data_IF_342490974357
#
_entry.id   IF_342490974357
#
_cell.length_a   1.000
_cell.length_b   1.000
_cell.length_c   1.000
_cell.angle_alpha   90.00
_cell.angle_beta   90.00
_cell.angle_gamma   90.00
#
_symmetry.space_group_name_H-M   'P 1'
#
loop_
_entity.id
_entity.type
_entity.pdbx_description
1 polymer ?
#
# COMPACT_ATOMS: atom_id res chain seq x y z
N UNK A 1 -3.46 9.84 2.75
CA UNK A 1 -3.00 10.17 1.53
C UNK A 1 -1.85 11.38 1.93
N UNK A 2 -1.83 12.31 3.05
CA UNK A 2 -0.60 13.06 3.40
C UNK A 2 0.98 12.29 3.70
N UNK A 3 0.77 11.43 4.33
CA UNK A 3 1.94 11.05 4.56
C UNK A 3 2.02 9.72 3.50
N UNK A 4 1.44 9.21 3.73
CA UNK A 4 1.24 7.71 3.05
C UNK A 4 1.31 7.55 1.70
N UNK A 5 0.64 9.29 0.83
CA UNK A 5 0.55 8.77 -0.44
C UNK A 5 2.23 9.93 -1.24
N UNK A 6 2.80 10.78 -0.36
CA UNK A 6 3.77 11.66 -0.70
C UNK A 6 5.07 10.40 -0.55
N UNK A 7 4.75 9.42 0.37
CA UNK A 7 6.45 8.50 0.62
C UNK A 7 5.82 7.52 -0.20
N UNK A 8 5.03 7.05 -0.51
CA UNK A 8 4.75 6.00 -1.87
C UNK A 8 4.73 5.98 -2.98
N UNK A 9 4.31 7.86 -3.22
CA UNK A 9 4.56 8.04 -4.68
C UNK A 9 6.22 8.22 -5.09
N UNK A 10 6.55 9.30 -3.88
CA UNK A 10 8.24 9.14 -4.06
C UNK A 10 8.98 8.36 -4.48
N UNK A 11 8.40 6.95 -3.41
CA UNK A 11 9.66 5.83 -3.40
C UNK A 11 9.23 5.39 -4.58
N UNK A 12 8.34 5.35 -5.28
CA UNK A 12 7.74 5.00 -6.77
C UNK A 12 8.33 5.02 -7.59
N UNK A 13 8.30 6.77 -7.89
CA UNK A 13 9.57 7.22 -8.88
C UNK A 13 10.38 7.12 -8.52
N UNK A 14 11.50 6.94 -7.41
CA UNK A 14 13.04 6.47 -7.50
C UNK A 14 13.00 5.05 -7.79
N UNK A 15 12.25 4.11 -7.08
CA UNK A 15 12.75 2.55 -7.89
C UNK A 15 12.91 2.26 -8.92
N UNK A 16 11.19 3.02 -9.41
CA UNK A 16 11.14 2.57 -11.15
C UNK A 16 12.57 3.63 -12.17
N UNK A 17 12.88 4.88 -11.92
CA UNK A 17 14.30 5.40 -11.96
C UNK A 17 15.32 4.41 -12.10
N UNK A 18 15.49 3.74 -10.77
CA UNK A 18 16.22 2.46 -10.37
C UNK A 18 16.65 1.48 -11.41
N UNK A 19 15.09 0.72 -11.05
CA UNK A 19 15.01 -0.42 -11.95
C UNK A 19 14.90 -0.41 -13.44
N UNK A 20 14.90 0.94 -14.50
CA UNK A 20 15.31 1.16 -15.24
C UNK A 20 16.13 1.32 -16.25
N UNK A 21 17.11 2.65 -15.09
CA UNK A 21 18.24 2.69 -15.14
C UNK A 21 18.57 3.75 -16.42
N UNK A 22 17.44 4.73 -15.81
CA UNK A 22 17.02 6.27 -16.80
C UNK A 22 16.12 6.63 -15.94
N UNK A 23 16.22 8.27 -15.94
CA UNK A 23 16.37 9.40 -15.35
C UNK A 23 14.48 9.27 -15.73
N UNK A 24 13.56 10.13 -14.57
CA UNK A 24 12.17 10.16 -14.67
C UNK A 24 12.04 10.80 -16.14
N UNK A 25 11.06 10.49 -16.69
CA UNK A 25 10.36 11.17 -17.72
C UNK A 25 9.82 12.13 -17.86
N UNK A 26 9.64 13.55 -18.31
CA UNK A 26 9.20 14.57 -18.01
C UNK A 26 9.05 15.14 -16.87
N UNK A 27 9.88 15.46 -16.05
CA UNK A 27 9.97 15.84 -14.34
C UNK A 27 9.06 17.09 -14.34
N UNK A 28 8.78 17.55 -14.97
CA UNK A 28 7.94 19.04 -14.96
C UNK A 28 6.41 18.17 -14.50
N UNK A 29 6.07 17.07 -15.19
CA UNK A 29 4.99 16.45 -14.81
C UNK A 29 4.93 16.03 -13.28
N UNK A 30 5.34 15.49 -13.04
CA UNK A 30 6.03 15.19 -11.44
C UNK A 30 5.47 16.35 -10.49
N UNK A 31 6.32 17.04 -11.11
CA UNK A 31 6.71 18.53 -10.33
C UNK A 31 4.93 18.92 -9.84
N UNK A 32 4.21 19.18 -11.03
CA UNK A 32 2.76 19.80 -11.09
C UNK A 32 1.90 18.84 -10.37
N UNK A 33 1.78 17.66 -10.44
CA UNK A 33 1.29 16.29 -9.78
C UNK A 33 1.48 16.64 -8.34
N UNK A 34 3.22 16.35 -7.95
CA UNK A 34 3.08 16.76 -6.25
C UNK A 34 2.78 17.70 -6.26
N UNK A 35 2.44 18.84 -6.65
CA UNK A 35 1.73 20.17 -6.04
C UNK A 35 0.33 20.01 -6.05
N UNK A 36 -0.24 19.56 -7.07
CA UNK A 36 -1.43 19.05 -7.43
C UNK A 36 -2.28 18.49 -6.28
N UNK A 37 -1.45 17.49 -5.71
CA UNK A 37 -1.18 16.03 -4.57
C UNK A 37 -1.51 16.95 -3.66
N UNK A 38 -0.43 17.93 -3.01
CA UNK A 38 -0.30 18.33 -1.66
C UNK A 38 -1.31 19.33 -1.66
N UNK A 39 -2.03 19.93 -2.67
CA UNK A 39 -3.05 21.21 -2.64
C UNK A 39 -4.31 20.40 -1.93
N UNK A 40 -4.72 19.24 -3.01
CA UNK A 40 -5.82 18.40 -2.88
C UNK A 40 -5.96 17.59 -1.28
N UNK A 41 -4.41 17.34 -0.66
CA UNK A 41 -4.70 16.80 0.79
C UNK A 41 -4.44 18.09 1.83
N UNK A 42 -4.26 19.41 1.55
CA UNK A 42 -4.48 20.33 2.43
C UNK A 42 -6.19 20.60 2.07
N UNK A 43 -6.40 20.75 1.12
CA UNK A 43 -8.09 21.28 0.63
C UNK A 43 -9.13 19.83 1.55
N UNK A 44 -8.24 18.83 1.50
CA UNK A 44 -9.08 17.53 2.13
C UNK A 44 -9.17 17.63 3.65
N UNK A 45 -8.35 18.29 4.33
CA UNK A 45 -7.86 18.03 5.41
C UNK A 45 -8.80 19.45 6.31
N UNK A 46 -8.30 20.62 5.57
CA UNK A 46 -9.59 21.71 5.69
C UNK A 46 -11.43 21.27 5.56
N UNK A 47 -10.98 20.66 4.22
CA UNK A 47 -12.95 20.23 4.07
C UNK A 47 -13.25 19.17 4.94
N UNK A 48 -12.58 18.16 6.23
CA UNK A 48 -12.73 17.56 7.17
C UNK A 48 -13.08 18.25 8.34
N UNK A 49 -11.84 19.04 8.65
CA UNK A 49 -11.85 19.89 9.65
C UNK A 49 -13.44 20.88 9.65
N UNK A 50 -13.54 21.41 8.82
CA UNK A 50 -15.24 21.92 8.48
C UNK A 50 -16.70 21.06 8.44
N UNK A 51 -16.12 20.20 9.01
CA UNK A 51 -17.26 19.21 8.56
C UNK A 51 -17.68 18.32 7.21
N UNK A 52 -17.28 18.88 6.16
CA UNK A 52 -17.79 18.79 5.10
C UNK A 52 -16.50 17.01 4.15
N UNK A 53 -17.36 16.33 4.58
CA UNK A 53 -16.75 14.74 4.38
C UNK A 53 -17.95 13.94 3.76
N UNK A 54 -17.58 12.79 3.07
CA UNK A 54 -18.48 12.07 2.48
C UNK A 54 -19.18 10.57 3.62
N UNK A 55 -18.63 10.74 4.71
CA UNK A 55 -19.12 9.61 5.70
C UNK A 55 -18.84 7.99 5.61
N UNK A 56 -18.28 8.01 4.43
CA UNK A 56 -17.77 6.82 4.59
C UNK A 56 -16.55 6.60 4.97
N UNK A 57 -16.41 5.93 6.26
CA UNK A 57 -15.46 5.30 7.22
C UNK A 57 -14.18 4.82 6.03
N UNK A 58 -12.59 5.81 6.30
CA UNK A 58 -11.70 5.70 5.38
C UNK A 58 -11.60 6.16 4.21
N UNK A 59 -13.04 6.71 3.88
CA UNK A 59 -12.91 7.36 2.73
C UNK A 59 -13.49 8.92 2.70
N UNK A 60 -13.74 9.50 3.90
CA UNK A 60 -13.96 10.57 4.15
C UNK A 60 -13.36 12.33 3.45
N UNK A 61 -13.08 11.89 2.64
CA UNK A 61 -11.92 13.03 1.72
C UNK A 61 -13.23 13.54 0.98
N UNK A 62 -13.34 14.80 1.05
CA UNK A 62 -14.38 15.61 0.41
C UNK A 62 -14.06 15.21 -1.24
N UNK A 63 -15.31 15.81 -2.32
CA UNK A 63 -15.22 14.74 -3.78
C UNK A 63 -14.58 16.25 -4.57
N UNK A 64 -14.36 16.70 -4.09
CA UNK A 64 -13.61 18.00 -4.76
C UNK A 64 -12.24 17.39 -4.65
N UNK A 65 -11.78 17.59 -3.35
CA UNK A 65 -10.47 17.43 -3.13
C UNK A 65 -10.30 16.29 -3.63
N UNK A 66 -10.73 15.01 -4.02
CA UNK A 66 -10.75 13.90 -4.17
C UNK A 66 -10.08 14.42 -5.80
N UNK A 67 -11.02 14.93 -6.57
CA UNK A 67 -10.93 15.08 -7.83
C UNK A 67 -9.16 15.81 -7.78
N UNK A 68 -9.22 16.92 -6.97
CA UNK A 68 -7.56 17.82 -7.62
C UNK A 68 -6.28 16.54 -7.30
N UNK A 69 -6.31 15.18 -6.37
CA UNK A 69 -5.69 14.63 -5.82
C UNK A 69 -6.00 13.06 -7.39
N UNK A 70 -6.95 12.95 -7.57
CA UNK A 70 -6.42 12.35 -9.05
C UNK A 70 -5.78 12.84 -10.09
N UNK A 71 -6.12 14.23 -10.29
CA UNK A 71 -5.33 15.29 -11.16
C UNK A 71 -4.05 14.81 -10.83
N UNK A 72 -3.41 15.28 -10.28
CA UNK A 72 -2.26 15.24 -9.48
C UNK A 72 -1.82 14.05 -9.33
N UNK A 73 -2.36 12.79 -8.95
CA UNK A 73 -2.30 11.49 -9.44
C UNK A 73 -1.65 10.99 -10.97
N UNK A 74 -2.77 11.33 -11.64
CA UNK A 74 -2.63 11.39 -13.20
C UNK A 74 -1.26 12.22 -13.84
N UNK A 75 -0.66 12.98 -13.44
CA UNK A 75 0.26 13.82 -13.69
C UNK A 75 1.47 13.06 -13.27
N UNK A 76 1.73 12.84 -12.24
CA UNK A 76 3.01 11.74 -11.51
C UNK A 76 2.73 10.67 -12.34
N UNK A 77 1.75 10.00 -12.42
CA UNK A 77 1.42 8.35 -13.16
C UNK A 77 1.98 8.39 -14.70
N UNK A 78 1.80 9.69 -15.55
CA UNK A 78 1.87 9.94 -16.77
C UNK A 78 3.36 10.01 -16.75
N UNK A 79 4.67 10.39 -15.80
CA UNK A 79 5.68 10.75 -15.80
C UNK A 79 6.40 9.26 -15.40
N UNK A 80 5.87 8.20 -14.61
CA UNK A 80 6.34 7.71 -14.29
C UNK A 80 6.01 5.98 -15.38
N UNK A 81 4.53 6.13 -15.89
CA UNK A 81 4.42 5.32 -16.98
C UNK A 81 5.33 5.61 -18.63
N UNK A 82 5.74 6.64 -18.63
CA UNK A 82 6.51 7.16 -19.84
C UNK A 82 8.26 6.91 -19.57
N UNK A 83 8.09 6.53 -17.96
CA UNK A 83 9.35 6.34 -17.68
C UNK A 83 9.71 5.16 -17.60
N UNK A 84 8.94 3.99 -17.97
CA UNK A 84 8.25 2.77 -18.02
C UNK A 84 8.68 2.66 -19.10
N UNK A 85 8.37 2.99 -20.49
CA UNK A 85 8.54 2.86 -21.67
C UNK A 85 9.46 3.05 -22.03
N UNK A 86 10.53 4.39 -21.46
CA UNK A 86 11.87 4.21 -22.19
C UNK A 86 12.93 3.45 -21.45
N UNK A 87 12.07 2.18 -21.26
CA UNK A 87 13.31 1.27 -20.60
C UNK A 87 14.37 0.84 -21.71
N UNK A 88 15.49 0.53 -20.90
CA UNK A 88 16.79 0.17 -21.36
C UNK A 88 16.95 -1.57 -21.33
N UNK A 89 16.46 -2.09 -20.37
CA UNK A 89 16.63 -3.51 -19.80
C UNK A 89 15.05 -4.32 -20.23
N UNK A 90 14.70 -5.04 -20.81
CA UNK A 90 13.65 -6.10 -21.45
C UNK A 90 12.95 -7.11 -19.78
N UNK A 91 14.17 -7.12 -19.08
CA UNK A 91 12.86 -7.97 -18.14
C UNK A 91 12.80 -7.33 -17.48
N UNK A 92 11.45 -7.62 -16.60
CA UNK A 92 11.08 -6.70 -15.43
C UNK A 92 10.99 -7.49 -14.04
N UNK A 93 11.55 -6.37 -13.04
CA UNK A 93 11.82 -6.88 -11.73
C UNK A 93 10.36 -7.04 -11.48
N UNK A 94 10.05 -8.03 -10.42
CA UNK A 94 8.69 -8.01 -9.66
C UNK A 94 8.01 -6.90 -8.81
N UNK A 95 8.79 -5.88 -8.22
CA UNK A 95 8.61 -5.00 -8.43
C UNK A 95 7.69 -3.34 -8.95
N UNK A 96 8.11 -3.70 -10.06
CA UNK A 96 7.83 -2.88 -11.37
C UNK A 96 5.78 -3.26 -11.40
N UNK A 97 5.86 -4.21 -11.50
CA UNK A 97 4.31 -4.79 -11.52
C UNK A 97 3.17 -3.97 -10.60
N UNK A 98 3.84 -4.36 -9.12
CA UNK A 98 3.51 -3.60 -7.72
C UNK A 98 3.67 -2.19 -7.97
N UNK A 99 4.22 -1.03 -8.48
CA UNK A 99 4.32 0.00 -8.50
C UNK A 99 3.03 0.58 -9.78
N UNK A 100 3.30 -0.18 -10.90
CA UNK A 100 2.24 0.01 -11.78
C UNK A 100 0.76 -0.08 -11.32
N UNK A 101 0.94 -1.50 -10.99
CA UNK A 101 -0.39 -1.40 -9.90
C UNK A 101 -1.32 -0.61 -9.34
N UNK A 102 0.04 0.17 -8.22
CA UNK A 102 -0.22 0.97 -7.09
C UNK A 102 -1.27 2.32 -8.41
N UNK A 103 -0.15 2.70 -9.16
CA UNK A 103 -0.42 3.93 -9.86
C UNK A 103 -1.66 3.99 -10.65
N UNK A 104 -1.96 3.02 -11.16
CA UNK A 104 -3.74 2.12 -11.80
C UNK A 104 -4.87 2.10 -10.63
N UNK A 105 -4.18 1.99 -9.49
CA UNK A 105 -5.60 1.17 -8.83
C UNK A 105 -6.16 2.56 -7.89
N UNK A 106 -5.32 3.13 -7.61
CA UNK A 106 -6.04 4.64 -6.99
C UNK A 106 -6.78 5.56 -7.86
N UNK A 107 -6.40 5.70 -8.86
CA UNK A 107 -7.86 6.21 -9.87
C UNK A 107 -8.54 5.54 -10.25
N UNK A 108 -8.78 4.51 -10.19
CA UNK A 108 -9.67 3.49 -10.37
C UNK A 108 -10.67 2.93 -9.55
N UNK A 109 -9.88 3.33 -7.99
CA UNK A 109 -10.50 2.74 -6.85
C UNK A 109 -11.32 4.25 -5.99
N UNK A 110 -10.60 5.36 -6.21
CA UNK A 110 -11.36 6.32 -5.61
C UNK A 110 -11.92 7.47 -6.47
N UNK A 111 -12.16 7.12 -8.28
CA UNK A 111 -12.73 7.78 -8.83
C UNK A 111 -14.30 6.64 -9.02
N UNK A 112 -13.91 5.52 -8.85
CA UNK A 112 -15.25 4.78 -8.67
C UNK A 112 -15.90 4.86 -7.92
N UNK A 113 -15.04 4.90 -6.35
CA UNK A 113 -16.06 5.21 -5.39
C UNK A 113 -17.06 6.76 -5.14
N UNK A 114 -16.02 7.71 -5.75
CA UNK A 114 -16.61 9.04 -5.98
C UNK A 114 -17.84 9.06 -6.96
N UNK A 115 -18.06 8.56 -7.72
CA UNK A 115 -18.76 7.99 -9.09
C UNK A 115 -20.16 7.52 -8.10
N UNK A 116 -19.72 6.52 -7.39
CA UNK A 116 -20.76 5.54 -7.46
C UNK A 116 -21.31 5.95 -5.86
N UNK A 117 -21.15 7.19 -4.83
CA UNK A 117 -21.17 7.05 -3.24
C UNK A 117 -21.62 9.16 -3.46
N UNK A 118 -21.33 9.47 -5.04
CA UNK A 118 -21.37 10.86 -4.65
C UNK A 118 -21.86 11.52 -5.94
N UNK A 119 -21.28 11.27 -7.24
CA UNK A 119 -21.78 12.05 -8.47
C UNK A 119 -23.11 11.13 -8.57
N UNK A 120 -23.37 9.92 -8.86
CA UNK A 120 -24.11 8.67 -8.62
C UNK A 120 -24.41 7.55 -8.09
N UNK A 121 -25.01 8.07 -7.12
CA UNK A 121 -25.33 7.88 -5.49
C UNK A 121 -25.81 6.44 -5.77
N UNK A 122 -25.32 5.05 -5.43
CA UNK A 122 -26.26 3.92 -5.33
C UNK A 122 -27.77 4.21 -3.96
N UNK A 123 -28.13 3.73 -3.97
CA UNK A 123 -29.19 3.55 -2.88
C UNK A 123 -29.38 2.69 -1.93
N UNK A 124 -29.54 3.37 -0.66
CA UNK A 124 -29.48 1.98 0.66
C UNK A 124 -28.58 1.44 0.43
N UNK A 125 -28.45 -0.09 0.94
CA UNK A 125 -27.79 -1.24 1.35
C UNK A 125 -26.63 -0.88 0.53
N UNK A 126 -27.27 -0.79 -0.74
CA UNK A 126 -25.78 -0.68 -1.71
C UNK A 126 -24.56 0.41 -1.10
N UNK A 127 -25.10 1.18 -0.63
CA UNK A 127 -23.76 1.61 0.03
C UNK A 127 -22.68 1.24 0.70
N UNK A 128 -23.10 0.15 1.02
CA UNK A 128 -21.97 -0.85 2.02
C UNK A 128 -21.52 -1.36 1.36
N UNK A 129 -21.50 -2.02 0.36
CA UNK A 129 -20.59 -3.21 0.10
C UNK A 129 -19.39 -1.87 -1.31
N UNK A 130 -19.96 -0.83 -1.94
CA UNK A 130 -19.44 -0.22 -2.39
C UNK A 130 -17.65 0.60 -1.52
N UNK A 131 -18.66 1.63 -0.41
CA UNK A 131 -17.93 1.87 0.79
C UNK A 131 -16.91 0.88 1.14
N UNK A 132 -17.22 -0.43 1.49
CA UNK A 132 -16.32 -1.66 2.05
C UNK A 132 -15.36 -1.52 1.08
N UNK A 133 -15.53 -2.05 -0.33
CA UNK A 133 -14.63 -2.27 -1.25
C UNK A 133 -13.76 -0.94 -1.65
N UNK A 134 -14.46 0.31 -1.67
CA UNK A 134 -13.39 1.58 -1.66
C UNK A 134 -12.14 1.19 -0.72
N UNK A 135 -12.76 1.02 0.97
CA UNK A 135 -11.63 1.49 1.92
C UNK A 135 -10.82 0.28 1.81
N UNK A 136 -11.56 -0.92 1.76
CA UNK A 136 -10.52 -2.21 1.77
C UNK A 136 -9.39 -2.13 0.18
N UNK A 137 -9.96 -1.96 -0.81
CA UNK A 137 -8.98 -1.61 -2.25
C UNK A 137 -7.64 -0.75 -1.67
N UNK A 138 -7.97 0.15 -1.40
CA UNK A 138 -7.57 1.44 -0.73
C UNK A 138 -6.28 1.07 0.33
N UNK A 139 -6.59 0.19 1.36
CA UNK A 139 -5.89 -0.65 2.14
C UNK A 139 -5.20 -1.92 1.53
N UNK A 140 -5.54 -2.80 0.76
CA UNK A 140 -4.74 -3.93 0.74
C UNK A 140 -4.47 -3.52 -0.67
N UNK A 141 -5.23 -3.01 -1.95
CA UNK A 141 -4.20 -2.92 -3.42
C UNK A 141 -3.06 -1.45 -3.45
N UNK A 142 -4.30 -0.75 -2.79
CA UNK A 142 -2.96 0.42 -2.90
C UNK A 142 -1.93 1.04 -2.36
N UNK A 143 -1.87 0.80 -1.04
CA UNK A 143 -1.13 0.59 0.08
C UNK A 143 -0.28 -0.45 0.17
N UNK A 144 -1.12 -1.34 -0.23
CA UNK A 144 -0.32 -3.30 -0.54
C UNK A 144 0.51 -3.37 -1.27
N UNK A 145 0.37 -2.91 -2.72
CA UNK A 145 1.12 -3.23 -3.43
C UNK A 145 2.53 -1.86 -3.44
N UNK A 146 2.18 -0.55 -3.12
CA UNK A 146 3.37 0.44 -2.42
C UNK A 146 4.14 -0.33 -1.83
N UNK A 147 3.74 -0.78 -0.31
CA UNK A 147 4.73 -1.82 0.70
C UNK A 147 5.11 -2.85 0.09
N UNK A 148 4.23 -3.63 -0.52
CA UNK A 148 5.13 -5.06 -0.93
C UNK A 148 5.55 -4.98 -2.05
N UNK A 149 5.84 -3.85 -2.93
CA UNK A 149 7.34 -3.21 -3.85
C UNK A 149 8.22 -2.65 -2.85
N UNK A 150 8.23 -2.07 -2.06
CA UNK A 150 9.13 -1.93 -1.17
C UNK A 150 10.07 -2.81 -0.84
N UNK A 151 9.26 -3.94 -0.32
CA UNK A 151 9.38 -4.72 0.66
C UNK A 151 10.73 -5.57 -0.38
N UNK A 152 9.91 -5.83 -1.81
CA UNK A 152 10.48 -6.68 -2.92
C UNK A 152 11.68 -6.18 -2.98
N UNK A 153 11.84 -4.78 -3.00
CA UNK A 153 12.56 -4.23 -3.44
C UNK A 153 14.16 -4.15 -2.54
N UNK A 154 13.61 -3.64 -1.74
CA UNK A 154 14.59 -3.28 -0.35
C UNK A 154 15.34 -4.08 -0.06
N UNK A 155 14.79 -5.40 0.55
CA UNK A 155 14.98 -6.73 1.39
C UNK A 155 16.08 -7.50 -0.03
N UNK A 156 16.59 -7.78 -0.98
CA UNK A 156 16.59 -8.07 -1.63
C UNK A 156 18.72 -7.24 -1.90
N UNK A 157 17.68 -6.17 -2.17
CA UNK A 157 18.48 -5.13 -2.93
C UNK A 157 19.75 -4.77 -1.59
N UNK A 158 19.28 -5.26 -0.37
CA UNK A 158 20.00 -4.41 0.98
C UNK A 158 21.12 -6.14 1.28
N UNK A 159 20.63 -6.89 1.17
CA UNK A 159 20.85 -7.77 1.55
C UNK A 159 22.30 -9.03 0.29
N UNK A 160 22.28 -8.01 -0.67
CA UNK A 160 22.98 -8.51 -2.05
C UNK A 160 22.48 -9.64 -2.96
N UNK A 161 21.01 -10.17 -2.52
CA UNK A 161 20.62 -11.51 -3.09
C UNK A 161 19.75 -11.03 -4.21
N UNK A 162 19.96 -12.29 -5.34
CA UNK A 162 18.20 -12.19 -5.79
C UNK A 162 16.97 -12.37 -5.30
N UNK A 163 15.99 -12.37 -5.68
CA UNK A 163 14.79 -12.60 -5.28
C UNK A 163 14.80 -14.06 -5.54
N UNK A 164 14.54 -15.19 -4.65
CA UNK A 164 13.84 -16.53 -4.92
C UNK A 164 13.50 -17.19 -5.82
N UNK A 165 12.36 -16.56 -6.26
CA UNK A 165 11.14 -16.58 -7.36
C UNK A 165 10.52 -15.50 -7.95
N UNK A 166 10.62 -15.26 -9.22
CA UNK A 166 9.83 -13.87 -9.59
C UNK A 166 8.60 -14.02 -9.85
N UNK A 167 8.35 -15.64 -10.07
CA UNK A 167 7.39 -15.89 -10.39
C UNK A 167 6.24 -16.08 -9.77
N UNK A 168 6.42 -16.37 -7.91
CA UNK A 168 5.65 -16.45 -7.12
C UNK A 168 5.58 -15.06 -6.56
N UNK A 169 6.50 -13.74 -6.94
CA UNK A 169 6.49 -13.08 -6.56
C UNK A 169 4.94 -11.91 -7.57
N UNK A 170 5.29 -12.69 -9.08
CA UNK A 170 4.12 -12.12 -10.04
C UNK A 170 2.65 -13.01 -9.71
N UNK A 171 2.81 -13.83 -9.16
CA UNK A 171 1.60 -14.62 -8.72
C UNK A 171 0.75 -13.57 -7.60
N UNK A 172 1.78 -13.53 -6.75
CA UNK A 172 1.47 -12.62 -5.66
C UNK A 172 0.78 -11.71 -5.86
N UNK A 173 0.90 -10.67 -6.64
CA UNK A 173 0.54 -9.13 -7.12
C UNK A 173 -0.53 -9.74 -8.02
N UNK A 174 -0.78 -10.51 -8.69
CA UNK A 174 -2.16 -10.44 -9.53
C UNK A 174 -3.41 -11.57 -8.57
N UNK A 175 -2.94 -12.31 -7.75
CA UNK A 175 -3.86 -12.58 -6.74
C UNK A 175 -4.16 -11.33 -5.72
N UNK A 176 -3.25 -10.71 -5.36
CA UNK A 176 -3.60 -9.42 -4.34
C UNK A 176 -4.72 -8.62 -5.30
N UNK A 177 -4.05 -7.95 -6.47
CA UNK A 177 -5.16 -7.39 -7.29
C UNK A 177 -6.84 -8.01 -7.64
N UNK A 178 -6.91 -8.96 -7.67
CA UNK A 178 -7.82 -10.21 -7.82
C UNK A 178 -9.00 -10.22 -6.05
N UNK A 179 -8.08 -10.55 -5.35
CA UNK A 179 -8.54 -10.70 -4.38
C UNK A 179 -8.52 -9.44 -3.15
N UNK A 180 -7.81 -8.63 -3.25
CA UNK A 180 -7.69 -7.52 -1.74
C UNK A 180 -8.78 -6.41 -1.80
N UNK A 181 -10.06 -6.25 -2.84
CA UNK A 181 -10.95 -5.30 -2.54
C UNK A 181 -12.22 -6.03 -2.11
N UNK A 182 -11.65 -7.50 -2.09
CA UNK A 182 -13.22 -8.24 -1.76
C UNK A 182 -12.92 -9.17 0.03
N UNK A 183 -12.14 -8.90 0.28
CA UNK A 183 -11.84 -9.42 2.02
C UNK A 183 -12.23 -9.06 2.90
N UNK A 184 -12.72 -9.41 4.03
CA UNK A 184 -12.99 -8.81 5.54
C UNK A 184 -14.29 -8.47 5.28
N UNK A 185 -15.07 -8.63 4.93
CA UNK A 185 -16.50 -8.47 4.35
C UNK A 185 -17.38 -9.23 5.83
N UNK A 186 -17.71 -7.98 7.06
CA UNK A 186 -18.64 -8.22 8.16
C UNK A 186 -19.50 -9.49 7.79
N UNK A 187 -20.09 -10.47 8.59
CA UNK A 187 -20.73 -11.47 7.82
C UNK A 187 -21.89 -10.98 8.32
N UNK A 188 -21.75 -9.86 9.67
CA UNK A 188 -23.60 -9.54 10.66
C UNK A 188 -23.63 -8.08 8.99
N UNK A 189 -23.09 -7.85 7.86
CA UNK A 189 -23.58 -6.79 7.21
C UNK A 189 -25.19 -6.89 6.74
N UNK A 190 -26.08 -5.96 6.73
CA UNK A 190 -26.90 -6.11 5.67
C UNK A 190 -26.87 -6.08 4.81
N UNK A 191 -26.56 -7.48 4.12
CA UNK A 191 -26.02 -8.16 2.62
C UNK A 191 -26.47 -8.96 1.78
N UNK A 192 -26.66 -8.94 0.59
CA UNK A 192 -26.75 -10.51 -0.08
C UNK A 192 -25.90 -11.73 0.21
N UNK A 193 -26.75 -12.49 0.64
CA UNK A 193 -25.76 -13.99 1.32
C UNK A 193 -24.61 -14.36 0.07
N UNK A 194 -24.37 -13.79 -1.27
CA UNK A 194 -23.63 -14.47 -1.99
C UNK A 194 -22.70 -13.51 -1.82
N UNK A 195 -22.56 -12.27 -1.68
CA UNK A 195 -21.93 -10.94 -1.44
C UNK A 195 -20.67 -11.74 0.06
N UNK A 196 -21.35 -11.82 0.95
CA UNK A 196 -20.61 -12.33 2.02
C UNK A 196 -20.09 -13.44 2.12
N UNK A 197 -20.06 -14.57 1.12
CA UNK A 197 -19.65 -16.07 0.84
C UNK A 197 -18.53 -15.64 -0.36
N UNK A 198 -18.91 -14.59 -1.43
CA UNK A 198 -17.69 -14.28 -1.70
C UNK A 198 -16.47 -13.44 -1.17
N UNK A 199 -16.84 -12.94 -0.03
CA UNK A 199 -15.78 -12.48 0.97
C UNK A 199 -15.11 -13.60 1.78
N UNK A 200 -15.60 -14.72 1.75
CA UNK A 200 -15.60 -15.74 2.65
C UNK A 200 -14.40 -16.67 1.94
N UNK A 201 -14.71 -16.82 0.94
CA UNK A 201 -13.88 -17.44 -0.60
C UNK A 201 -12.73 -16.46 -0.81
N UNK A 202 -12.93 -15.07 -0.72
CA UNK A 202 -12.00 -14.18 -1.39
C UNK A 202 -10.42 -14.62 0.15
N UNK A 203 -11.25 -13.97 0.97
CA UNK A 203 -10.55 -14.68 2.63
C UNK A 203 -9.53 -15.78 2.55
N UNK A 204 -10.38 -16.82 1.94
CA UNK A 204 -9.21 -18.06 1.84
C UNK A 204 -8.24 -18.14 1.18
N UNK A 205 -8.92 -17.25 -0.57
CA UNK A 205 -7.72 -17.72 -1.31
C UNK A 205 -6.36 -16.49 -0.66
N UNK A 206 -6.76 -15.89 0.13
CA UNK A 206 -6.14 -14.61 0.65
C UNK A 206 -4.58 -15.11 1.20
N UNK A 207 -4.66 -16.66 1.58
CA UNK A 207 -3.31 -17.08 1.96
C UNK A 207 -2.72 -17.44 0.87
N UNK A 208 -2.68 -17.63 -0.39
CA UNK A 208 -2.00 -17.87 -1.38
C UNK A 208 -0.93 -16.83 -1.62
N UNK A 209 -1.32 -15.38 -1.57
CA UNK A 209 -0.84 -13.99 -1.23
C UNK A 209 0.04 -14.00 -0.27
N UNK A 210 -0.40 -14.33 0.85
CA UNK A 210 0.67 -14.63 2.38
C UNK A 210 1.97 -15.49 1.70
N UNK A 211 1.45 -16.60 1.20
CA UNK A 211 2.46 -17.63 1.05
C UNK A 211 3.52 -17.28 -0.05
N UNK A 212 2.79 -16.60 -0.97
CA UNK A 212 3.31 -16.20 -2.07
C UNK A 212 4.73 -15.25 -2.08
N UNK A 213 4.23 -14.14 -1.35
CA UNK A 213 5.36 -13.19 -0.96
C UNK A 213 6.17 -13.63 0.34
N UNK A 214 5.13 -13.84 1.27
CA UNK A 214 5.99 -14.19 2.59
C UNK A 214 7.06 -15.02 2.36
N UNK A 215 6.79 -16.45 2.21
CA UNK A 215 7.58 -17.61 1.91
C UNK A 215 8.73 -17.10 1.30
N UNK A 216 8.55 -16.04 -0.41
CA UNK A 216 9.39 -16.11 -1.77
C UNK A 216 10.55 -15.07 -0.49
N UNK A 217 9.76 -14.06 0.28
CA UNK A 217 11.24 -12.86 1.30
C UNK A 217 11.67 -13.82 1.91
N UNK A 218 11.20 -15.11 2.64
CA UNK A 218 11.82 -15.35 3.67
C UNK A 218 12.82 -16.65 2.85
N UNK A 219 12.46 -17.04 1.98
CA UNK A 219 13.88 -17.91 1.34
C UNK A 219 14.55 -17.34 0.41
N UNK A 220 14.36 -15.97 0.39
CA UNK A 220 15.43 -14.51 -0.29
C UNK A 220 16.07 -14.06 0.64
N UNK A 221 15.86 -14.02 1.97
CA UNK A 221 16.45 -13.45 3.27
C UNK A 221 17.36 -14.61 3.89
N UNK A 222 17.26 -15.79 3.39
CA UNK A 222 17.54 -17.40 4.60
C UNK A 222 18.97 -17.36 4.85
N UNK A 223 19.18 -17.11 5.95
CA UNK A 223 19.95 -16.89 7.11
C UNK A 223 20.99 -15.55 7.43
N UNK A 224 19.76 -14.42 7.26
CA UNK A 224 19.85 -13.42 7.51
C UNK A 224 18.76 -13.02 8.31
N UNK A 225 19.16 -12.48 9.92
CA UNK A 225 18.05 -11.91 10.90
C UNK A 225 17.56 -10.84 10.68
N UNK A 226 16.47 -10.56 9.64
CA UNK A 226 15.94 -9.12 9.57
C UNK A 226 15.78 -8.28 10.46
N UNK A 227 15.08 -9.22 11.40
CA UNK A 227 14.66 -8.05 12.53
C UNK A 227 15.86 -7.76 13.57
N UNK A 228 17.59 -8.84 14.12
CA UNK A 228 18.26 -8.76 14.43
C UNK A 228 19.20 -8.01 13.52
N UNK A 229 18.84 -7.36 12.52
CA UNK A 229 19.91 -6.64 11.59
C UNK A 229 20.67 -5.39 12.06
N UNK A 230 21.53 -4.36 12.15
CA UNK A 230 22.27 -3.75 12.66
C UNK A 230 21.83 -2.72 11.48
N UNK A 231 21.87 -3.22 10.07
CA UNK A 231 20.92 -2.17 9.10
C UNK A 231 19.55 -1.97 9.57
N UNK A 232 19.07 -0.75 9.84
CA UNK A 232 17.92 -0.05 10.31
C UNK A 232 16.65 -0.04 9.13
N UNK A 233 17.20 -0.16 7.51
CA UNK A 233 16.43 -0.38 6.77
C UNK A 233 15.76 -1.67 6.55
N UNK A 234 16.53 -2.55 6.73
CA UNK A 234 16.70 -3.94 6.68
C UNK A 234 15.62 -4.74 7.82
N UNK A 235 15.47 -3.81 9.12
CA UNK A 235 14.91 -4.16 10.20
C UNK A 235 13.46 -3.23 10.33
N UNK A 236 13.24 -1.87 9.19
CA UNK A 236 12.19 -1.56 9.02
C UNK A 236 11.40 -2.35 8.36
N UNK A 237 12.11 -2.79 7.47
CA UNK A 237 11.58 -3.81 5.95
C UNK A 237 11.27 -5.19 6.40
N UNK A 238 11.92 -5.63 7.70
CA UNK A 238 11.55 -6.84 8.24
C UNK A 238 10.24 -7.31 9.31
N UNK A 239 10.04 -5.92 10.04
CA UNK A 239 8.82 -5.87 10.89
C UNK A 239 7.92 -5.52 9.72
N UNK A 240 8.08 -4.61 8.59
CA UNK A 240 6.62 -4.26 7.78
C UNK A 240 6.08 -5.81 7.23
N UNK A 241 7.34 -6.74 7.04
CA UNK A 241 6.74 -8.18 6.16
C UNK A 241 5.99 -9.27 7.54
N UNK A 242 6.56 -8.64 8.60
CA UNK A 242 6.07 -9.65 9.91
C UNK A 242 4.79 -9.12 10.09
N UNK A 243 4.30 -7.81 10.29
CA UNK A 243 3.20 -6.78 10.04
C UNK A 243 2.05 -7.50 9.07
N UNK A 244 2.97 -7.54 7.13
CA UNK A 244 1.78 -7.52 6.71
C UNK A 244 1.01 -9.19 6.52
N UNK A 245 2.33 -10.39 7.22
CA UNK A 245 2.35 -11.41 7.20
C UNK A 245 1.18 -11.61 8.14
N UNK A 246 1.02 -11.26 9.50
CA UNK A 246 0.43 -11.35 10.31
C UNK A 246 -1.21 -10.96 10.07
N UNK A 247 -1.32 -9.80 9.47
CA UNK A 247 -2.37 -9.24 8.81
C UNK A 247 -3.04 -9.91 8.06
N UNK A 248 -2.46 -10.82 7.00
CA UNK A 248 -3.12 -12.07 6.04
C UNK A 248 -3.34 -13.10 6.76
N UNK A 249 -2.44 -13.50 7.36
CA UNK A 249 -3.47 -14.23 8.91
C UNK A 249 -4.75 -14.64 9.16
N UNK A 250 -4.47 -13.26 9.78
CA UNK A 250 -5.82 -12.82 10.18
C UNK A 250 -7.26 -12.85 9.09
N UNK A 251 -6.53 -12.02 7.85
CA UNK A 251 -7.88 -12.23 6.95
C UNK A 251 -7.86 -13.28 6.58
N UNK A 252 -7.10 -14.86 6.30
CA UNK A 252 -7.78 -16.05 6.27
C UNK A 252 -8.85 -16.49 7.15
N UNK A 253 -8.40 -16.07 8.54
CA UNK A 253 -8.91 -16.53 9.71
C UNK A 253 -10.40 -16.47 9.78
N UNK A 254 -10.58 -14.81 9.13
CA UNK A 254 -12.14 -14.29 8.74
C UNK A 254 -12.85 -15.51 7.81
N UNK A 255 -12.50 -16.11 7.28
CA UNK A 255 -12.84 -17.64 6.65
C UNK A 255 -14.19 -18.58 7.23
N UNK A 256 -13.69 -18.20 8.71
CA UNK A 256 -14.54 -19.23 9.98
C UNK A 256 -15.71 -17.97 10.04
N UNK A 257 -17.06 -18.38 10.01
CA UNK A 257 -17.84 -17.78 10.39
C UNK A 257 -17.90 -17.54 11.96
N UNK A 258 -17.64 -18.64 12.62
CA UNK A 258 -17.25 -18.58 14.53
C UNK A 258 -16.46 -17.35 14.65
N UNK A 259 -15.21 -17.48 14.39
CA UNK A 259 -14.30 -16.06 14.68
C UNK A 259 -14.56 -15.08 14.16
N UNK A 260 -15.30 -15.04 12.50
CA UNK A 260 -15.75 -13.66 12.52
C UNK A 260 -16.87 -12.92 13.53
N UNK A 261 -18.11 -13.96 13.77
CA UNK A 261 -19.00 -13.70 14.49
C UNK A 261 -18.50 -12.96 16.09
N UNK A 262 -17.76 -13.67 16.56
CA UNK A 262 -16.81 -12.89 17.57
C UNK A 262 -16.07 -11.90 17.40
N UNK A 263 -15.26 -11.39 16.52
CA UNK A 263 -14.47 -10.38 15.96
C UNK A 263 -15.06 -8.91 15.56
N UNK A 264 -16.73 -9.37 14.61
CA UNK A 264 -16.85 -8.42 14.08
C UNK A 264 -17.48 -7.08 15.09
N UNK A 265 -17.72 -7.05 16.35
CA UNK A 265 -18.14 -6.20 17.54
C UNK A 265 -17.10 -6.13 17.86
N UNK A 266 -16.07 -5.96 18.05
CA UNK A 266 -14.25 -5.59 18.84
C UNK A 266 -13.60 -4.69 17.98
N UNK A 267 -12.72 -4.25 18.60
CA UNK A 267 -11.70 -3.92 17.98
C UNK A 267 -10.56 -4.15 17.08
N UNK A 268 -10.96 -5.82 16.68
CA UNK A 268 -10.39 -6.83 16.34
C UNK A 268 -10.03 -5.80 14.80
N UNK A 269 -10.91 -5.41 14.03
CA UNK A 269 -11.00 -5.08 12.63
C UNK A 269 -10.51 -3.49 12.75
N UNK A 270 -10.06 -2.66 13.48
CA UNK A 270 -9.75 -1.63 13.70
C UNK A 270 -8.21 -2.22 13.86
N UNK A 271 -7.99 -2.61 14.66
CA UNK A 271 -6.55 -3.60 15.26
C UNK A 271 -5.83 -3.45 13.51
N UNK A 272 -6.41 -4.21 13.04
CA UNK A 272 -5.88 -5.10 11.93
C UNK A 272 -5.61 -4.08 10.43
N UNK A 273 -6.63 -2.87 11.04
CA UNK A 273 -6.53 -1.83 9.91
C UNK A 273 -4.79 -0.98 10.31
N UNK A 274 -5.26 -0.67 11.38
CA UNK A 274 -3.59 -0.07 11.94
C UNK A 274 -2.81 -1.17 11.90
N UNK A 275 -2.21 -2.30 12.00
CA UNK A 275 -1.25 -3.10 11.77
C UNK A 275 -1.05 -2.96 10.72
N UNK A 276 -1.75 -3.09 9.71
CA UNK A 276 -1.61 -3.16 8.02
C UNK A 276 -1.09 -1.44 7.74
N UNK A 277 -2.13 -0.48 8.30
CA UNK A 277 -1.51 1.05 7.76
C UNK A 277 0.04 1.27 8.61
N UNK A 278 0.13 1.25 10.13
CA UNK A 278 1.19 1.61 10.32
C UNK A 278 2.91 0.19 10.63
N UNK A 279 1.94 -0.73 10.55
CA UNK A 279 2.88 -1.99 11.07
C UNK A 279 3.77 -2.29 10.04
N UNK A 280 3.10 -2.00 9.16
CA UNK A 280 3.27 -3.13 7.26
C UNK A 280 3.76 -1.40 6.31
N UNK A 281 2.72 -0.97 6.04
CA UNK A 281 2.99 -0.01 5.15
C UNK A 281 3.74 1.67 5.66
N UNK A 282 3.39 1.82 6.77
CA UNK A 282 4.40 3.04 7.45
C UNK A 282 5.86 2.93 7.89
N UNK A 283 6.08 1.17 7.96
CA UNK A 283 7.35 0.60 8.68
C UNK A 283 7.98 0.68 7.18
N UNK A 284 7.05 -0.02 5.82
CA UNK A 284 7.96 0.00 4.82
C UNK A 284 7.98 1.45 4.21
N UNK A 285 7.44 2.16 4.31
CA UNK A 285 7.82 3.11 3.05
C UNK A 285 8.72 4.13 4.00
N UNK A 286 9.19 3.93 5.64
CA UNK A 286 10.31 4.60 6.33
C UNK A 286 11.32 3.88 6.34
N UNK A 287 11.74 2.93 6.39
CA UNK A 287 12.91 1.90 5.49
C UNK A 287 13.66 2.58 4.49
N UNK A 288 11.65 2.47 3.07
CA UNK A 288 12.68 2.80 2.20
C UNK A 288 12.94 4.35 2.13
N UNK A 289 12.68 5.70 3.09
CA UNK A 289 12.50 6.98 3.10
C UNK A 289 14.32 6.69 3.65
N UNK A 290 14.68 5.95 4.54
CA UNK A 290 15.95 5.96 5.77
C UNK A 290 16.84 5.74 4.62
N UNK A 291 16.67 4.64 3.21
CA UNK A 291 17.53 4.16 2.39
C UNK A 291 18.00 5.05 1.68
N UNK A 292 16.83 5.69 0.82
CA UNK A 292 16.66 6.82 -0.38
C UNK A 292 17.70 8.27 -0.03
N UNK A 293 17.06 8.44 1.30
CA UNK A 293 17.20 10.20 1.42
C UNK A 293 18.54 10.63 1.55
N UNK A 294 19.72 9.86 2.27
CA UNK A 294 20.93 9.91 2.41
C UNK A 294 21.65 9.89 0.98
N UNK A 295 21.29 8.86 -0.10
CA UNK A 295 21.37 9.03 -1.36
C UNK A 295 21.05 9.75 -2.18
N UNK A 296 20.03 10.68 -1.81
CA UNK A 296 20.20 12.10 -3.14
C UNK A 296 20.48 13.40 -2.16
N UNK A 297 20.34 13.25 -1.09
CA UNK A 297 21.32 14.68 -0.22
C UNK A 297 22.76 14.40 -0.17
N UNK A 298 22.49 13.50 -0.54
CA UNK A 298 24.61 13.39 -0.60
C UNK A 298 25.17 13.38 0.96
N UNK A 299 26.54 12.50 1.20
CA UNK A 299 26.92 11.48 1.97
C UNK A 299 27.31 12.18 3.24
N UNK A 300 27.54 13.62 2.62
CA UNK A 300 28.35 14.62 3.82
C UNK A 300 27.14 15.14 5.48
N UNK A 301 26.13 14.52 5.04
CA UNK A 301 24.98 14.00 5.99
C UNK A 301 24.56 13.40 6.93
N UNK A 302 25.63 13.72 8.30
CA UNK A 302 24.81 12.58 9.29
C UNK A 302 23.87 12.43 9.65
N UNK A 303 22.72 12.24 8.88
CA UNK A 303 21.07 12.40 8.63
C UNK A 303 20.36 11.18 7.87
N UNK A 304 19.98 10.16 8.41
CA UNK A 304 19.30 10.69 9.57
C UNK A 304 19.70 10.20 11.01
N UNK A 305 20.20 10.58 12.26
CA UNK A 305 21.24 10.20 12.79
C UNK A 305 20.76 8.55 13.66
N UNK A 306 21.50 7.94 13.39
CA UNK A 306 20.86 6.33 13.78
C UNK A 306 19.87 6.35 15.36
N UNK A 307 20.53 7.60 15.99
CA UNK A 307 20.07 7.24 17.45
C UNK A 307 18.29 7.58 17.29
N UNK A 308 17.85 8.73 16.32
CA UNK A 308 16.49 8.83 15.99
C UNK A 308 15.85 8.21 15.55
N UNK A 309 16.09 7.49 14.07
CA UNK A 309 15.30 6.28 13.34
C UNK A 309 15.53 5.14 14.23
N UNK A 310 16.69 4.65 15.38
CA UNK A 310 16.34 3.19 16.32
C UNK A 310 14.69 4.06 17.26
N UNK A 311 14.91 5.08 17.59
CA UNK A 311 13.16 5.48 18.22
C UNK A 311 12.02 5.77 17.37
N UNK A 312 12.64 6.39 16.52
CA UNK A 312 11.64 6.19 15.57
C UNK A 312 10.68 4.77 15.42
N UNK A 313 11.52 3.56 15.01
CA UNK A 313 11.59 2.53 14.91
C UNK A 313 10.39 1.78 15.94
N UNK A 314 11.26 1.75 17.37
CA UNK A 314 10.97 1.14 18.51
C UNK A 314 9.06 2.00 18.78
N UNK A 315 9.19 3.03 18.90
CA UNK A 315 7.48 3.88 19.09
C UNK A 315 6.97 2.58 17.90
N UNK A 316 7.09 2.79 16.97
CA UNK A 316 5.90 2.71 16.05
C UNK A 316 5.93 0.86 16.21
N UNK A 317 6.94 0.27 16.63
CA UNK A 317 6.64 -1.08 16.35
C UNK A 317 6.06 -1.50 18.01
N UNK A 318 5.99 -0.75 18.77
CA UNK A 318 5.65 -0.98 20.38
C UNK A 318 4.17 -0.13 20.40
N UNK A 319 3.96 1.35 19.52
CA UNK A 319 2.11 1.85 19.57
C UNK A 319 1.49 1.29 18.28
#
# INVERSE_FOLDING_TARGET
FGFGGNAGLGLTLWMLSRLRGAPLARPGFVIAGTVLWNVGVTAALVGITLGDQNGVAGLELPVYAGRVLLIGQAFIAFSAILTYFSRRHKQLYPSTWYLIGALVALPWIVGTAHWLLAAAPVRGAAQIPVGHWATTSLLQVWLGCLGLAAVLYFIPKIIGRELFSRQWAAFGFWMLLLLGGWVNLNSGSPLPVWQIKLSQFANGLFIFVVIAVGWNLRQTARGVPLLGSENLTLKFMGFALGAWVVSGLFTFCNVFPEWNAILQFTYANTALRHLFAWGFFAMAMLGGIYYVAPRLLGSDLDWPCGRTVRWVYRLIAVG
#
